data_IF_998920295694
#
_entry.id   IF_998920295694
#
_cell.length_a   1.000
_cell.length_b   1.000
_cell.length_c   1.000
_cell.angle_alpha   90.00
_cell.angle_beta   90.00
_cell.angle_gamma   90.00
#
_symmetry.space_group_name_H-M   'P 1'
#
loop_
_entity.id
_entity.type
_entity.pdbx_description
1 polymer ?
#
# COMPACT_ATOMS: atom_id res chain seq x y z
N UNK A 1 15.73 -9.34 -36.84
CA UNK A 1 15.76 -8.64 -36.19
C UNK A 1 14.60 -8.48 -35.61
N UNK A 2 15.39 -8.60 -34.23
CA UNK A 2 14.75 -9.32 -32.79
C UNK A 2 13.98 -8.07 -32.19
N UNK A 3 12.89 -7.82 -31.34
CA UNK A 3 12.05 -7.26 -31.15
C UNK A 3 12.35 -6.50 -29.84
N UNK A 4 12.05 -5.10 -29.78
CA UNK A 4 12.50 -4.20 -28.74
C UNK A 4 11.89 -4.72 -27.14
N UNK A 5 12.46 -4.86 -26.52
CA UNK A 5 12.22 -5.45 -25.24
C UNK A 5 11.71 -3.63 -24.54
N UNK A 6 10.87 -3.53 -24.57
CA UNK A 6 10.11 -2.29 -23.78
C UNK A 6 10.59 -2.05 -22.70
N UNK A 7 11.80 -1.29 -22.14
CA UNK A 7 12.08 -0.90 -20.86
C UNK A 7 11.20 -0.34 -20.09
N UNK A 8 10.72 -0.51 -18.97
CA UNK A 8 9.99 -0.13 -17.84
C UNK A 8 10.68 1.42 -17.99
N UNK A 9 9.55 1.80 -18.23
CA UNK A 9 9.77 3.18 -18.21
C UNK A 9 9.39 3.97 -17.23
N UNK A 10 10.40 5.07 -16.67
CA UNK A 10 10.46 5.61 -15.38
C UNK A 10 9.23 6.41 -15.51
N UNK A 11 8.76 6.75 -14.97
CA UNK A 11 7.50 7.75 -14.20
C UNK A 11 7.95 7.71 -12.76
N UNK A 12 8.95 7.62 -12.02
CA UNK A 12 9.28 8.01 -10.65
C UNK A 12 8.84 9.06 -10.18
N UNK A 13 7.68 9.32 -10.09
CA UNK A 13 7.11 10.31 -8.63
C UNK A 13 7.16 9.14 -8.06
N UNK A 14 8.10 9.19 -6.71
CA UNK A 14 7.81 8.45 -5.95
C UNK A 14 6.88 8.48 -4.98
N UNK A 15 6.07 7.98 -5.10
CA UNK A 15 5.40 7.10 -4.03
C UNK A 15 4.79 5.49 -4.11
N UNK A 16 5.66 4.26 -3.31
CA UNK A 16 4.55 3.38 -3.53
C UNK A 16 5.47 2.37 -1.96
N UNK A 17 5.77 3.60 -1.55
CA UNK A 17 6.40 2.74 0.09
C UNK A 17 5.19 1.78 0.61
N UNK A 18 3.79 2.40 0.88
CA UNK A 18 3.04 1.83 1.50
C UNK A 18 2.48 0.39 0.47
N UNK A 19 2.19 0.40 -0.94
CA UNK A 19 1.94 -0.80 -1.34
C UNK A 19 2.82 -1.27 -1.60
N UNK A 20 4.48 -0.84 -1.96
CA UNK A 20 5.53 -1.85 -1.77
C UNK A 20 5.43 -2.64 -0.46
N UNK A 21 5.79 -1.74 0.26
CA UNK A 21 5.98 -2.90 1.75
C UNK A 21 4.90 -3.70 1.85
N UNK A 22 3.46 -3.43 1.60
CA UNK A 22 2.79 -4.28 1.75
C UNK A 22 3.16 -6.10 0.62
N UNK A 23 3.40 -5.22 -0.14
CA UNK A 23 3.42 -6.52 -1.23
C UNK A 23 4.72 -7.50 -0.53
N UNK A 24 5.82 -6.89 0.09
CA UNK A 24 6.80 -7.59 0.64
C UNK A 24 6.51 -8.31 2.19
N UNK A 25 4.73 -8.05 2.65
CA UNK A 25 4.39 -8.82 3.91
C UNK A 25 5.33 -8.02 4.82
N UNK A 26 6.00 -6.26 4.87
CA UNK A 26 6.43 -5.52 5.86
C UNK A 26 5.14 -5.06 6.20
N UNK A 27 5.24 -5.18 7.99
CA UNK A 27 4.24 -4.54 8.86
C UNK A 27 4.47 -3.17 8.84
N UNK A 28 3.61 -1.97 8.82
CA UNK A 28 3.86 -0.42 8.79
C UNK A 28 3.72 0.52 9.89
N UNK A 29 4.57 1.09 10.54
CA UNK A 29 4.03 2.29 11.11
C UNK A 29 4.43 3.33 9.95
N UNK A 30 2.92 4.41 10.70
CA UNK A 30 2.77 5.41 9.65
C UNK A 30 2.94 6.61 10.58
N UNK A 31 4.00 7.57 9.92
CA UNK A 31 4.19 8.78 9.95
C UNK A 31 3.88 9.64 8.94
N UNK A 32 2.30 10.46 9.08
CA UNK A 32 1.63 11.18 8.18
C UNK A 32 2.33 12.39 8.04
N UNK A 33 2.94 12.98 7.35
CA UNK A 33 3.24 14.46 7.28
C UNK A 33 2.60 15.79 6.28
N UNK A 34 2.32 14.85 5.13
CA UNK A 34 2.00 16.07 4.08
C UNK A 34 1.05 15.21 3.26
N UNK A 35 -0.18 15.93 2.85
CA UNK A 35 -0.96 15.59 1.32
C UNK A 35 -2.05 14.90 2.28
N UNK A 36 -2.07 13.44 0.89
CA UNK A 36 -3.08 12.46 1.64
C UNK A 36 -2.97 11.63 2.79
N UNK A 37 -1.76 11.50 2.86
CA UNK A 37 -1.09 10.68 3.90
C UNK A 37 -1.81 10.28 5.37
N UNK A 38 -2.63 11.22 5.82
CA UNK A 38 -3.61 11.54 6.56
C UNK A 38 -4.94 10.50 7.01
N UNK A 39 -4.84 10.64 5.50
CA UNK A 39 -5.95 9.81 4.83
C UNK A 39 -5.63 8.35 4.81
N UNK A 40 -4.70 7.90 3.88
CA UNK A 40 -4.24 6.64 3.47
C UNK A 40 -4.18 6.04 4.90
N UNK A 41 -3.36 6.97 6.16
CA UNK A 41 -3.02 6.26 7.29
C UNK A 41 -3.91 5.81 8.35
N UNK A 42 -5.34 6.44 7.89
CA UNK A 42 -6.50 6.65 8.73
C UNK A 42 -7.20 4.87 8.34
N UNK A 43 -7.13 4.97 7.09
CA UNK A 43 -7.52 3.83 6.23
C UNK A 43 -6.85 2.53 6.70
N UNK A 44 -5.91 2.21 6.57
CA UNK A 44 -4.74 1.28 6.82
C UNK A 44 -4.72 0.47 8.86
N UNK A 45 -5.07 1.88 9.61
CA UNK A 45 -5.74 1.74 10.57
C UNK A 45 -6.37 0.89 11.02
N UNK A 46 -7.89 1.81 10.25
CA UNK A 46 -9.23 1.36 10.50
C UNK A 46 -9.20 0.06 9.84
N UNK A 47 -8.40 -0.69 9.20
CA UNK A 47 -8.39 -2.19 8.43
C UNK A 47 -7.55 -2.91 8.97
N UNK A 48 -6.75 -2.33 9.89
CA UNK A 48 -5.46 -3.06 10.76
C UNK A 48 -4.51 -3.68 10.13
N UNK A 49 -3.80 -3.35 8.80
CA UNK A 49 -2.85 -3.34 8.54
C UNK A 49 -1.68 -2.60 8.79
N UNK A 50 -1.66 -1.31 9.28
CA UNK A 50 -0.71 -0.58 9.78
C UNK A 50 -1.24 0.04 11.07
N UNK A 51 -0.25 0.86 12.13
CA UNK A 51 -0.47 1.66 13.06
C UNK A 51 0.20 3.08 12.50
N UNK A 52 -0.53 4.05 13.33
CA UNK A 52 -0.30 5.25 13.35
C UNK A 52 0.57 5.99 14.40
N UNK A 53 1.54 6.65 14.15
CA UNK A 53 2.06 7.45 15.10
C UNK A 53 1.30 8.56 15.52
N UNK A 54 0.84 8.37 16.55
CA UNK A 54 0.14 9.41 17.83
C UNK A 54 0.96 10.68 17.72
N UNK A 55 0.10 12.20 17.02
CA UNK A 55 0.65 13.19 17.23
C UNK A 55 -0.24 14.20 17.83
N UNK A 56 0.50 15.22 18.30
CA UNK A 56 0.16 15.88 19.48
C UNK A 56 -1.39 16.89 18.43
N UNK A 57 -2.18 17.16 19.40
CA UNK A 57 -3.87 17.59 18.59
C UNK A 57 -3.46 18.84 18.34
N UNK A 58 -2.94 19.93 20.00
CA UNK A 58 -2.48 21.26 19.09
C UNK A 58 -1.44 21.57 18.26
N UNK A 59 -0.58 21.28 18.12
CA UNK A 59 0.51 21.63 17.39
C UNK A 59 0.68 20.70 16.09
N UNK A 60 0.23 19.21 15.96
CA UNK A 60 0.47 18.17 15.35
C UNK A 60 1.87 17.74 15.30
N UNK A 61 2.56 18.24 16.53
CA UNK A 61 4.39 16.95 15.98
C UNK A 61 3.89 16.08 16.76
N UNK A 62 5.24 15.13 16.62
CA UNK A 62 5.32 13.91 17.12
C UNK A 62 6.51 13.98 17.92
N UNK A 63 6.63 13.00 19.08
CA UNK A 63 7.53 12.76 19.95
C UNK A 63 8.17 11.31 20.06
N UNK A 64 9.29 11.27 20.08
CA UNK A 64 10.37 9.99 20.19
C UNK A 64 9.95 8.89 20.53
N UNK A 65 8.55 9.38 22.02
CA UNK A 65 8.06 8.41 22.76
C UNK A 65 6.82 8.02 22.13
N UNK A 66 5.92 8.67 21.34
CA UNK A 66 4.98 8.07 20.43
C UNK A 66 5.87 7.16 19.55
N UNK A 67 6.59 7.30 19.10
CA UNK A 67 7.20 6.61 17.44
C UNK A 67 7.64 5.36 18.38
N UNK A 68 8.04 5.37 19.88
CA UNK A 68 8.59 3.70 20.40
C UNK A 68 6.96 3.17 20.54
N UNK A 69 6.03 3.75 21.46
CA UNK A 69 5.14 3.39 21.29
C UNK A 69 4.23 2.44 20.18
N UNK A 70 4.24 3.11 19.36
CA UNK A 70 3.99 2.81 17.70
C UNK A 70 4.94 1.55 17.07
N UNK A 71 5.79 1.49 17.16
CA UNK A 71 6.69 0.67 17.29
C UNK A 71 7.11 -1.07 17.45
N UNK A 72 6.70 -0.60 19.04
CA UNK A 72 6.82 -1.38 20.00
C UNK A 72 5.30 -2.41 19.75
N UNK A 73 3.84 -1.84 19.41
CA UNK A 73 2.85 -2.18 18.96
C UNK A 73 3.04 -3.30 18.14
N UNK A 74 3.57 -2.85 16.98
CA UNK A 74 3.96 -3.52 15.56
C UNK A 74 4.96 -4.68 15.85
N UNK A 75 6.10 -4.41 16.82
CA UNK A 75 7.02 -5.43 17.03
C UNK A 75 6.51 -6.48 18.17
N UNK A 76 6.34 -6.18 19.18
CA UNK A 76 5.84 -6.90 20.49
C UNK A 76 5.20 -7.25 21.07
N UNK A 77 3.93 -6.29 21.16
CA UNK A 77 2.70 -6.46 21.19
C UNK A 77 1.67 -7.61 20.89
N UNK A 78 0.89 -8.17 21.47
CA UNK A 78 0.05 -9.09 20.63
C UNK A 78 -0.79 -8.63 19.23
N UNK A 79 -1.21 -7.03 19.44
CA UNK A 79 -1.64 -6.50 18.30
C UNK A 79 -0.67 -7.02 16.97
N UNK A 80 0.72 -6.74 17.03
CA UNK A 80 1.92 -7.40 15.90
C UNK A 80 0.76 -8.50 15.08
N UNK A 81 0.75 -8.98 15.83
CA UNK A 81 0.70 -10.77 15.13
C UNK A 81 -0.88 -10.43 14.19
N UNK A 82 -1.81 -9.84 15.04
CA UNK A 82 -3.31 -9.59 14.21
C UNK A 82 -2.77 -8.54 12.60
N UNK A 83 -2.17 -7.58 12.83
CA UNK A 83 -1.51 -6.78 11.70
C UNK A 83 -0.86 -7.83 10.67
N UNK A 84 0.20 -9.03 11.75
CA UNK A 84 0.99 -9.87 10.30
C UNK A 84 -0.03 -10.38 9.83
N UNK A 85 -1.72 -11.00 10.44
CA UNK A 85 -2.10 -11.69 9.47
C UNK A 85 -2.42 -11.01 8.32
N UNK A 86 -2.74 -10.13 8.50
CA UNK A 86 -3.91 -9.21 7.11
C UNK A 86 -2.82 -8.81 6.50
N UNK A 87 -1.63 -8.53 6.74
CA UNK A 87 -0.60 -8.04 5.85
C UNK A 87 0.42 -9.29 4.74
N UNK A 88 0.02 -10.58 5.53
CA UNK A 88 0.59 -11.28 5.09
C UNK A 88 -0.34 -11.51 3.78
N UNK A 89 -1.88 -11.52 3.88
CA UNK A 89 -2.96 -11.84 3.06
C UNK A 89 -2.96 -10.79 2.02
N UNK A 90 -2.87 -9.52 2.41
CA UNK A 90 -2.28 -8.48 1.64
C UNK A 90 -1.11 -8.52 0.41
N UNK A 91 -0.36 -9.61 1.27
CA UNK A 91 1.26 -9.65 0.38
C UNK A 91 1.13 -10.46 -1.00
N UNK A 92 -0.06 -11.46 -0.71
CA UNK A 92 -0.39 -12.82 -1.43
C UNK A 92 -0.78 -12.15 -3.18
N UNK A 93 -2.02 -11.11 -2.34
CA UNK A 93 -2.74 -10.42 -3.50
C UNK A 93 -1.31 -9.31 -4.57
N UNK A 94 -0.68 -8.35 -3.21
CA UNK A 94 -0.44 -7.49 -4.08
C UNK A 94 1.12 -7.37 -5.03
N UNK A 95 2.09 -8.56 -4.14
CA UNK A 95 2.92 -9.10 -4.51
C UNK A 95 2.63 -10.28 -5.64
N UNK A 96 1.80 -10.49 -6.09
CA UNK A 96 1.75 -11.47 -7.11
C UNK A 96 1.25 -11.01 -8.49
N UNK A 97 2.34 -10.87 -9.14
CA UNK A 97 2.44 -10.34 -10.56
C UNK A 97 1.68 -10.89 -11.49
N UNK A 98 0.87 -12.45 -11.44
CA UNK A 98 0.64 -12.65 -11.88
C UNK A 98 -1.28 -12.75 -11.72
N UNK A 99 -1.94 -12.50 -10.66
CA UNK A 99 -3.24 -11.62 -10.06
C UNK A 99 -3.22 -10.20 -10.57
N UNK A 100 -2.14 -9.64 -10.55
CA UNK A 100 -1.66 -7.99 -11.07
C UNK A 100 -1.82 -7.88 -12.79
N UNK A 101 -1.20 -9.07 -13.17
CA UNK A 101 -1.30 -9.18 -14.79
C UNK A 101 -2.66 -9.49 -15.01
N UNK A 102 -3.39 -10.17 -14.64
CA UNK A 102 -4.18 -10.60 -14.76
C UNK A 102 -5.81 -9.54 -14.56
N UNK A 103 -5.59 -8.97 -13.66
CA UNK A 103 -6.32 -7.90 -13.29
C UNK A 103 -6.27 -6.57 -14.37
N UNK A 104 -4.97 -6.30 -14.93
CA UNK A 104 -4.89 -5.42 -15.78
C UNK A 104 -5.65 -6.42 -17.02
N UNK A 105 -5.09 -7.38 -17.24
CA UNK A 105 -5.95 -7.91 -18.79
C UNK A 105 -7.24 -8.01 -18.76
N UNK A 106 -7.77 -8.01 -17.59
CA UNK A 106 -9.52 -8.08 -17.21
C UNK A 106 -10.47 -6.64 -17.67
N UNK A 107 -9.20 -5.60 -17.29
CA UNK A 107 -9.36 -4.14 -17.31
C UNK A 107 -10.13 -3.97 -18.76
N UNK A 108 -7.98 -4.12 -19.82
CA UNK A 108 -8.27 -4.11 -21.07
C UNK A 108 -9.35 -4.98 -21.58
N UNK A 109 -9.53 -5.74 -21.54
CA UNK A 109 -10.92 -6.54 -21.92
C UNK A 109 -12.17 -5.78 -21.91
N UNK A 110 -12.56 -5.71 -20.89
CA UNK A 110 -13.85 -4.77 -20.79
C UNK A 110 -13.98 -3.02 -21.28
N UNK A 111 -12.69 -2.72 -21.42
CA UNK A 111 -12.71 -1.66 -22.60
C UNK A 111 -12.97 -2.31 -23.86
N UNK A 112 -12.17 -2.67 -24.36
CA UNK A 112 -12.15 -3.35 -25.76
C UNK A 112 -13.57 -3.49 -25.89
N UNK A 113 -14.61 -4.32 -25.05
CA UNK A 113 -15.54 -4.86 -25.35
C UNK A 113 -16.81 -3.76 -25.16
N UNK A 114 -16.65 -2.81 -24.61
CA UNK A 114 -17.20 -1.34 -24.20
C UNK A 114 -16.95 -0.50 -25.76
N UNK A 115 -15.77 -0.76 -26.09
CA UNK A 115 -16.06 0.31 -27.52
C UNK A 115 -16.14 -0.67 -28.87
N UNK A 116 -16.72 -2.04 -28.86
CA UNK A 116 -16.97 -3.00 -29.79
C UNK A 116 -18.39 -2.18 -29.80
N UNK A 117 -19.33 -2.05 -28.61
CA UNK A 117 -20.94 -2.23 -28.76
C UNK A 117 -20.83 -0.53 -28.99
N UNK A 118 -20.03 0.35 -29.19
CA UNK A 118 -20.08 1.77 -29.55
C UNK A 118 -19.95 2.06 -30.79
N UNK A 119 -19.34 1.03 -31.47
CA UNK A 119 -19.10 1.17 -33.30
C UNK A 119 -19.90 0.23 -34.19
N UNK A 120 -20.98 -0.44 -33.40
CA UNK A 120 -22.07 -0.78 -34.01
C UNK A 120 -23.58 -0.06 -33.68
#
# INVERSE_FOLDING_TARGET
VPGSRIRRGVLDERRPEITEGLARGIRLVLLPLLFDQGLNARHLVEKKIAVEVARDEEDGSFTAENVAVALRRVMVEGEGEEFGAEVRDLAEVLGSDEVNDQCVRDFLRCLSDYSRQQQG
#
